data_IF_326114779003
#
_entry.id   IF_326114779003
#
_cell.length_a   1.000
_cell.length_b   1.000
_cell.length_c   1.000
_cell.angle_alpha   90.00
_cell.angle_beta   90.00
_cell.angle_gamma   90.00
#
_symmetry.space_group_name_H-M   'P 1'
#
loop_
_entity.id
_entity.type
_entity.pdbx_description
1 polymer ?
#
# COMPACT_ATOMS: atom_id res chain seq x y z
N UNK A 1 -46.49 -12.75 -32.77
CA UNK A 1 -45.90 -13.66 -31.65
C UNK A 1 -44.64 -13.83 -31.38
N UNK A 2 -43.87 -13.76 -32.52
CA UNK A 2 -42.82 -14.26 -32.67
C UNK A 2 -41.37 -13.19 -31.91
N UNK A 3 -42.01 -11.98 -32.63
CA UNK A 3 -41.67 -10.54 -32.21
C UNK A 3 -41.24 -10.15 -30.93
N UNK A 4 -42.69 -10.67 -29.69
CA UNK A 4 -42.85 -10.18 -28.64
C UNK A 4 -42.22 -10.89 -27.85
N UNK A 5 -41.73 -12.12 -28.27
CA UNK A 5 -40.66 -13.46 -27.41
C UNK A 5 -39.29 -13.20 -27.80
N UNK A 6 -39.01 -12.40 -29.08
CA UNK A 6 -37.11 -12.26 -28.87
C UNK A 6 -37.42 -10.79 -28.13
N UNK A 7 -38.26 -10.14 -28.07
CA UNK A 7 -37.93 -8.82 -27.19
C UNK A 7 -38.15 -9.06 -25.74
N UNK A 8 -38.86 -9.81 -25.36
CA UNK A 8 -38.41 -10.03 -24.21
C UNK A 8 -37.72 -11.16 -23.82
N UNK A 9 -36.85 -12.34 -24.19
CA UNK A 9 -35.73 -12.50 -24.61
C UNK A 9 -34.21 -11.94 -24.51
N UNK A 10 -34.30 -10.73 -25.14
CA UNK A 10 -33.38 -9.70 -24.92
C UNK A 10 -33.43 -8.47 -23.93
N UNK A 11 -35.05 -8.53 -23.35
CA UNK A 11 -34.97 -7.45 -22.34
C UNK A 11 -33.87 -8.45 -20.85
N UNK A 12 -34.15 -9.62 -20.96
CA UNK A 12 -33.63 -10.68 -19.83
C UNK A 12 -32.41 -10.63 -19.63
N UNK A 13 -31.87 -10.40 -21.19
CA UNK A 13 -30.17 -10.85 -21.32
C UNK A 13 -29.93 -9.20 -20.60
N UNK A 14 -30.19 -8.46 -20.50
CA UNK A 14 -29.78 -6.75 -20.54
C UNK A 14 -30.01 -6.88 -18.62
N UNK A 15 -30.76 -7.72 -18.14
CA UNK A 15 -30.93 -7.39 -16.53
C UNK A 15 -29.73 -8.39 -15.89
N UNK A 16 -29.34 -9.43 -16.79
CA UNK A 16 -27.99 -10.43 -16.36
C UNK A 16 -26.62 -9.17 -16.06
N UNK A 17 -26.57 -7.80 -16.58
CA UNK A 17 -25.22 -7.59 -16.76
C UNK A 17 -25.11 -6.51 -15.83
N UNK A 18 -26.15 -6.16 -14.44
CA UNK A 18 -26.00 -5.48 -13.66
C UNK A 18 -25.35 -5.78 -11.94
N UNK A 19 -25.10 -7.39 -12.02
CA UNK A 19 -24.76 -7.25 -10.54
C UNK A 19 -23.22 -7.99 -10.07
N UNK A 20 -22.27 -7.32 -10.77
CA UNK A 20 -20.80 -7.61 -10.21
C UNK A 20 -20.60 -6.69 -9.76
N UNK A 21 -21.07 -6.44 -8.34
CA UNK A 21 -19.97 -5.38 -7.59
C UNK A 21 -19.12 -5.81 -7.02
N UNK A 22 -17.78 -4.76 -7.85
CA UNK A 22 -16.41 -5.81 -7.34
C UNK A 22 -16.05 -5.82 -6.04
N UNK A 23 -15.53 -6.46 -5.41
CA UNK A 23 -15.22 -6.79 -3.65
C UNK A 23 -14.20 -6.05 -3.82
N UNK A 24 -14.33 -5.11 -2.61
CA UNK A 24 -12.96 -4.15 -2.18
C UNK A 24 -12.19 -5.00 -1.48
N UNK A 25 -11.26 -4.64 -2.50
CA UNK A 25 -9.73 -5.31 -1.89
C UNK A 25 -8.89 -4.79 -1.14
N UNK A 26 -9.14 -5.08 0.00
CA UNK A 26 -8.50 -4.38 1.23
C UNK A 26 -6.76 -4.77 1.30
N UNK A 27 -6.54 -6.15 0.62
CA UNK A 27 -5.12 -6.03 0.80
C UNK A 27 -4.50 -5.29 -0.54
N UNK A 28 -4.75 -5.03 -1.56
CA UNK A 28 -4.62 -4.10 -2.49
C UNK A 28 -4.28 -3.06 -2.18
N UNK A 29 -5.14 -2.40 -1.38
CA UNK A 29 -5.41 -0.81 -0.98
C UNK A 29 -4.43 -1.01 0.31
N UNK A 30 -4.22 -1.41 0.71
CA UNK A 30 -2.84 -1.99 2.20
C UNK A 30 -1.41 -1.41 2.01
N UNK A 31 -1.31 -2.79 0.42
CA UNK A 31 -0.10 -1.83 -0.07
C UNK A 31 0.41 -0.87 -1.07
N UNK A 32 -0.86 -0.23 -1.39
CA UNK A 32 -1.10 0.92 -1.83
C UNK A 32 -0.67 2.10 -0.92
N UNK A 33 -0.91 1.81 0.18
CA UNK A 33 -0.38 2.73 0.99
C UNK A 33 0.91 2.64 1.27
N UNK A 34 1.37 1.36 1.72
CA UNK A 34 2.44 0.75 2.20
C UNK A 34 3.22 1.74 1.19
N UNK A 35 3.45 0.74 -0.16
CA UNK A 35 3.86 1.84 -1.12
C UNK A 35 4.12 3.21 -1.46
N UNK A 36 3.19 3.99 -1.21
CA UNK A 36 3.12 5.45 -1.48
C UNK A 36 4.46 5.81 -0.06
N UNK A 37 4.09 5.43 1.49
CA UNK A 37 4.69 5.94 2.14
C UNK A 37 6.30 5.38 1.60
N UNK A 38 6.63 3.95 1.54
CA UNK A 38 8.52 4.06 0.77
C UNK A 38 8.69 5.27 0.30
N UNK A 39 7.41 5.10 -0.99
CA UNK A 39 7.98 6.32 -2.41
C UNK A 39 8.15 7.99 -1.42
N UNK A 40 7.52 8.03 -0.44
CA UNK A 40 8.05 9.54 0.42
C UNK A 40 9.46 9.22 1.03
N UNK A 41 9.64 8.19 1.80
CA UNK A 41 11.13 7.53 2.42
C UNK A 41 11.87 7.98 1.53
N UNK A 42 12.02 7.63 -0.04
CA UNK A 42 12.90 7.55 -1.25
C UNK A 42 12.85 8.71 -1.72
N UNK A 43 12.16 9.55 -1.37
CA UNK A 43 11.96 10.83 -1.64
C UNK A 43 12.21 12.23 -0.84
N UNK A 44 12.69 11.35 0.55
CA UNK A 44 13.11 12.36 1.70
C UNK A 44 12.17 13.19 2.30
N UNK A 45 11.17 12.87 2.39
CA UNK A 45 9.81 12.77 2.99
C UNK A 45 9.81 12.18 4.27
N UNK A 46 10.64 12.11 5.00
CA UNK A 46 10.41 11.50 6.32
C UNK A 46 9.66 11.67 7.27
N UNK A 47 9.44 12.93 7.65
CA UNK A 47 8.57 13.16 8.29
C UNK A 47 7.10 12.49 8.10
N UNK A 48 6.59 12.58 6.40
CA UNK A 48 5.68 11.72 5.97
C UNK A 48 5.27 10.51 6.16
N UNK A 49 6.90 9.44 5.75
CA UNK A 49 7.16 8.18 6.16
C UNK A 49 6.49 7.97 7.78
N UNK A 50 7.41 9.07 8.64
CA UNK A 50 6.75 8.87 10.13
C UNK A 50 5.51 8.90 10.17
N UNK A 51 4.90 9.48 9.67
CA UNK A 51 3.11 9.72 10.25
C UNK A 51 2.56 8.93 9.48
N UNK A 52 2.55 7.61 8.53
CA UNK A 52 2.42 6.91 7.98
C UNK A 52 2.74 5.76 8.99
N UNK A 53 3.08 5.28 10.22
CA UNK A 53 3.43 4.93 11.34
C UNK A 53 2.28 5.01 12.26
N UNK A 54 1.69 3.72 12.56
CA UNK A 54 0.78 4.10 14.33
C UNK A 54 1.41 4.08 15.53
N UNK A 55 1.60 5.35 15.64
CA UNK A 55 1.90 5.82 16.47
C UNK A 55 1.25 6.62 17.32
N UNK A 56 1.45 7.13 18.17
CA UNK A 56 0.75 7.93 19.57
C UNK A 56 0.58 9.14 18.73
N UNK A 57 -0.63 9.81 19.19
CA UNK A 57 -0.63 11.33 18.40
C UNK A 57 0.38 12.51 18.85
N UNK A 58 1.11 12.41 20.25
CA UNK A 58 1.99 13.40 20.39
C UNK A 58 3.20 12.48 20.58
N UNK A 59 4.40 12.51 20.16
CA UNK A 59 5.56 12.08 20.22
C UNK A 59 6.64 13.12 20.62
N UNK A 60 7.33 12.77 21.61
CA UNK A 60 8.20 13.76 21.84
C UNK A 60 9.39 14.30 21.38
N UNK A 61 9.42 15.35 21.34
CA UNK A 61 10.45 15.89 20.31
C UNK A 61 11.70 15.20 19.78
N UNK A 62 12.56 14.29 20.84
CA UNK A 62 13.53 13.91 20.70
C UNK A 62 13.65 12.65 19.87
N UNK A 63 12.49 11.88 20.23
CA UNK A 63 12.06 10.79 19.55
C UNK A 63 11.55 11.37 17.98
N UNK A 64 10.99 11.68 17.82
CA UNK A 64 10.83 12.31 16.05
C UNK A 64 12.16 12.87 15.70
N UNK A 65 12.67 13.55 16.33
CA UNK A 65 13.95 13.84 15.86
C UNK A 65 15.02 12.72 15.22
N UNK A 66 14.83 11.66 16.48
CA UNK A 66 15.78 10.49 16.22
C UNK A 66 15.41 9.62 15.19
N UNK A 67 14.07 9.86 15.13
CA UNK A 67 13.51 8.63 14.14
C UNK A 67 13.73 9.46 12.61
N UNK A 68 13.87 10.71 12.37
CA UNK A 68 13.74 10.77 11.23
C UNK A 68 15.24 11.13 10.74
N UNK A 69 16.07 11.27 11.54
CA UNK A 69 17.38 10.84 11.60
C UNK A 69 17.90 9.27 11.10
N UNK A 70 17.17 8.45 11.72
CA UNK A 70 17.18 7.05 11.51
C UNK A 70 17.09 6.83 10.07
N UNK A 71 15.74 7.43 9.47
CA UNK A 71 15.35 7.24 8.07
C UNK A 71 16.43 8.03 7.25
N UNK A 72 16.96 9.35 7.58
CA UNK A 72 17.97 9.88 6.43
C UNK A 72 19.22 8.99 6.60
N UNK A 73 20.01 8.41 7.50
CA UNK A 73 21.27 7.11 7.73
C UNK A 73 20.58 5.71 7.06
N UNK A 74 19.30 5.74 6.99
CA UNK A 74 18.89 4.14 6.34
C UNK A 74 19.13 4.30 4.58
N UNK A 75 18.65 5.52 4.13
CA UNK A 75 18.48 6.08 2.57
C UNK A 75 19.73 6.50 2.33
N UNK A 76 20.93 6.75 2.93
CA UNK A 76 22.22 7.13 2.74
C UNK A 76 23.21 5.87 2.96
N UNK A 77 22.97 4.82 3.58
CA UNK A 77 23.50 3.73 3.59
C UNK A 77 22.60 2.91 1.83
N UNK A 78 21.47 2.96 1.25
CA UNK A 78 20.90 2.02 0.18
C UNK A 78 21.61 3.25 -0.43
N UNK A 79 22.06 4.45 -0.73
CA UNK A 79 22.39 5.07 -1.82
C UNK A 79 24.44 4.41 -1.92
N UNK A 80 24.46 4.39 -0.99
CA UNK A 80 26.37 3.91 -1.14
C UNK A 80 26.31 2.67 -0.99
N UNK A 81 25.32 1.28 -0.89
CA UNK A 81 25.61 0.26 -1.16
C UNK A 81 24.76 -0.31 -2.04
N UNK A 82 23.32 0.14 -2.38
CA UNK A 82 23.08 -0.16 -3.59
C UNK A 82 22.86 0.47 -4.85
N UNK A 83 22.81 1.91 -4.57
CA UNK A 83 23.06 3.12 -5.42
C UNK A 83 21.67 3.53 -5.55
N UNK A 84 20.93 3.40 -4.21
CA UNK A 84 20.20 3.93 -3.95
C UNK A 84 19.11 3.03 -4.21
N UNK A 85 17.79 3.61 -3.68
CA UNK A 85 16.31 2.74 -3.62
C UNK A 85 15.59 3.43 -4.79
N UNK A 86 15.60 3.03 -6.07
CA UNK A 86 15.18 3.88 -7.39
C UNK A 86 13.30 3.70 -7.84
N UNK A 87 12.74 2.48 -7.23
CA UNK A 87 11.20 2.59 -7.15
C UNK A 87 11.09 1.46 -6.27
N UNK A 88 10.09 1.91 -5.80
CA UNK A 88 8.94 0.41 -5.11
C UNK A 88 7.82 0.43 -5.85
N UNK A 89 7.83 -1.17 -5.61
CA UNK A 89 6.39 -1.71 -6.26
C UNK A 89 5.91 -2.32 -5.36
N UNK A 90 4.35 -2.40 -5.65
CA UNK A 90 3.65 -3.69 -5.16
C UNK A 90 4.03 -5.24 -5.92
N UNK A 91 4.54 -6.29 -4.71
CA UNK A 91 4.74 -7.73 -5.29
C UNK A 91 3.14 -8.14 -5.03
N UNK A 92 2.79 -8.18 -3.35
CA UNK A 92 1.17 -8.63 -2.79
C UNK A 92 1.02 -8.32 -2.33
N UNK A 93 -0.15 -8.86 -1.30
CA UNK A 93 -0.37 -8.50 -0.45
C UNK A 93 -1.46 -9.60 0.48
N UNK A 94 -1.83 -9.82 1.71
CA UNK A 94 -2.30 -10.74 2.66
C UNK A 94 -3.40 -9.70 3.62
N UNK A 95 -4.68 -9.86 3.66
CA UNK A 95 -5.49 -9.05 4.38
C UNK A 95 -6.04 -10.25 4.95
N UNK A 96 -6.32 -9.79 6.83
CA UNK A 96 -6.56 -10.21 7.63
C UNK A 96 -8.14 -9.78 8.50
N UNK A 97 -9.37 -9.81 7.68
CA UNK A 97 -10.39 -9.29 8.38
C UNK A 97 -10.89 -9.41 9.53
N UNK A 98 -10.43 -10.42 10.44
CA UNK A 98 -10.57 -10.42 11.86
C UNK A 98 -10.06 -9.22 12.65
N UNK A 99 -9.09 -8.93 12.08
CA UNK A 99 -8.36 -7.47 12.71
C UNK A 99 -8.16 -6.34 12.05
N UNK A 100 -8.12 -6.60 10.64
CA UNK A 100 -8.22 -4.88 9.82
C UNK A 100 -6.83 -4.87 9.85
N UNK A 101 -5.96 -6.17 9.77
CA UNK A 101 -4.63 -6.24 9.28
C UNK A 101 -4.20 -6.61 8.10
N UNK A 102 -2.94 -6.39 7.69
CA UNK A 102 -2.24 -6.61 6.76
C UNK A 102 -0.90 -6.86 6.03
N UNK A 103 -0.32 -7.79 5.15
CA UNK A 103 0.73 -7.70 4.99
C UNK A 103 1.08 -7.12 3.52
N UNK A 104 1.62 -6.05 3.57
CA UNK A 104 2.04 -5.70 1.97
C UNK A 104 3.56 -6.29 1.86
N UNK A 105 3.79 -6.85 0.80
CA UNK A 105 4.87 -7.45 0.23
C UNK A 105 5.63 -6.62 -1.08
N UNK A 106 6.65 -5.69 -0.43
CA UNK A 106 6.68 -4.92 -1.81
C UNK A 106 7.93 -5.36 -2.18
N UNK A 107 8.37 -4.87 -3.43
CA UNK A 107 10.02 -4.58 -4.48
C UNK A 107 10.10 -3.43 -4.42
N UNK A 108 11.97 -3.68 -3.56
CA UNK A 108 12.31 -2.45 -3.32
C UNK A 108 13.66 -2.60 -4.98
N UNK A 109 13.43 -1.71 -5.96
CA UNK A 109 14.45 -1.67 -7.03
C UNK A 109 15.41 -0.65 -6.88
N UNK A 110 16.82 -1.45 -6.49
CA UNK A 110 18.28 -1.07 -6.60
C UNK A 110 18.62 -0.46 -7.50
N UNK A 111 19.48 1.11 -7.42
CA UNK A 111 20.16 1.54 -8.88
C UNK A 111 21.04 0.53 -9.13
N UNK A 112 21.35 -0.62 -8.72
CA UNK A 112 22.39 -1.58 -8.64
C UNK A 112 21.82 -2.38 -9.70
N UNK A 113 20.74 -2.53 -10.14
CA UNK A 113 19.81 -3.43 -11.11
C UNK A 113 19.73 -4.54 -9.82
N UNK A 114 19.89 -4.64 -8.62
CA UNK A 114 19.10 -5.73 -8.03
C UNK A 114 17.53 -5.48 -7.49
N UNK A 115 17.09 -6.38 -6.67
CA UNK A 115 16.12 -5.81 -5.95
C UNK A 115 15.27 -6.56 -4.71
N UNK A 116 15.26 -6.20 -3.73
CA UNK A 116 14.69 -7.02 -2.01
C UNK A 116 13.61 -6.66 -1.82
N UNK A 117 12.89 -8.16 -1.59
CA UNK A 117 11.37 -7.54 -0.91
C UNK A 117 10.98 -7.42 0.56
N UNK A 118 10.25 -6.73 0.64
CA UNK A 118 10.41 -6.66 2.34
C UNK A 118 8.90 -6.91 2.52
N UNK A 119 8.68 -7.00 4.03
CA UNK A 119 7.24 -7.13 4.28
C UNK A 119 6.88 -5.90 5.19
N UNK A 120 5.54 -5.42 5.06
CA UNK A 120 5.02 -4.19 5.88
C UNK A 120 3.44 -4.65 6.64
N UNK A 121 4.13 -4.98 7.65
CA UNK A 121 2.42 -4.93 8.55
C UNK A 121 2.11 -3.21 8.51
N UNK A 122 0.98 -3.82 7.87
CA UNK A 122 -0.69 -2.80 7.92
C UNK A 122 -1.39 -3.29 8.42
N UNK A 123 -1.79 -1.91 9.54
CA UNK A 123 -3.01 -1.50 10.47
C UNK A 123 -4.19 -0.56 9.73
N UNK A 124 -5.35 -1.19 9.63
CA UNK A 124 -6.60 -0.11 9.42
C UNK A 124 -6.93 0.23 10.69
N UNK A 125 -6.65 1.68 10.57
CA UNK A 125 -7.40 2.45 11.93
C UNK A 125 -8.12 4.00 11.40
N UNK A 126 -9.33 3.96 12.03
CA UNK A 126 -10.44 4.96 11.01
C UNK A 126 -10.47 5.29 10.14
N UNK A 127 -10.31 4.36 8.94
CA UNK A 127 -10.51 4.02 7.83
C UNK A 127 -9.17 4.07 6.92
N UNK A 128 -8.35 4.73 7.45
CA UNK A 128 -6.91 4.29 6.81
C UNK A 128 -5.95 3.35 7.41
N UNK A 129 -4.70 3.12 6.74
CA UNK A 129 -3.85 2.11 6.18
C UNK A 129 -2.57 2.93 7.22
N UNK A 130 -2.30 2.45 8.38
CA UNK A 130 -1.02 2.69 8.78
C UNK A 130 0.29 1.39 9.27
N UNK A 131 1.41 2.43 9.03
CA UNK A 131 2.51 1.10 9.14
C UNK A 131 2.52 0.49 10.56
N UNK A 132 2.75 -0.67 11.07
CA UNK A 132 2.98 -0.77 12.08
C UNK A 132 4.17 -1.56 13.06
#
# INVERSE_FOLDING_TARGET
MKQLLYVLFLAVLLLSSCSRRKETDHGAIAAEAAKHYYENLISGKYKLFLEGMNLPDKLPRSYESQMLKNFEVFVKRQEKEHKGIRQVSVHSAQFRAKDSTANAYLLLHYGDSTTEQVVVPMLKKRGLWYMR
#
